data_IF_109185290630
#
_entry.id   IF_109185290630
#
_cell.length_a   1.000
_cell.length_b   1.000
_cell.length_c   1.000
_cell.angle_alpha   90.00
_cell.angle_beta   90.00
_cell.angle_gamma   90.00
#
_symmetry.space_group_name_H-M   'P 1'
#
loop_
_entity.id
_entity.type
_entity.pdbx_description
1 polymer ?
#
# COMPACT_ATOMS: atom_id res chain seq x y z
N UNK A 1 11.81 -12.10 6.40
CA UNK A 1 11.92 -10.96 6.18
C UNK A 1 10.52 -9.75 6.44
N UNK A 2 11.09 -8.42 6.34
CA UNK A 2 9.62 -7.57 6.48
C UNK A 2 8.78 -7.85 5.54
N UNK A 3 9.12 -8.06 4.35
CA UNK A 3 7.93 -8.90 2.91
C UNK A 3 7.16 -9.87 3.07
N UNK A 4 7.81 -10.66 3.56
CA UNK A 4 7.67 -12.18 4.16
C UNK A 4 6.00 -11.77 5.37
N UNK A 5 6.54 -10.79 5.98
CA UNK A 5 5.57 -10.56 7.53
C UNK A 5 4.53 -9.72 6.73
N UNK A 6 5.02 -8.69 5.55
CA UNK A 6 4.06 -7.90 5.33
C UNK A 6 2.82 -9.02 4.19
N UNK A 7 3.29 -10.08 3.62
CA UNK A 7 2.36 -11.06 2.45
C UNK A 7 1.69 -11.81 3.63
N UNK A 8 2.00 -12.15 4.80
CA UNK A 8 1.17 -13.15 5.84
C UNK A 8 0.55 -12.05 6.34
N UNK A 9 0.35 -11.13 6.66
CA UNK A 9 -0.92 -10.24 7.22
C UNK A 9 -1.88 -9.41 6.55
N UNK A 10 -1.14 -9.82 4.61
CA UNK A 10 -2.35 -9.59 3.64
C UNK A 10 -2.85 -10.77 3.19
N UNK A 11 -2.26 -12.02 3.63
CA UNK A 11 -3.11 -13.34 3.29
C UNK A 11 -4.10 -13.27 4.35
N UNK A 12 -3.80 -12.72 5.76
CA UNK A 12 -4.52 -13.31 7.17
C UNK A 12 -5.58 -11.71 6.86
N UNK A 13 -5.77 -10.96 6.08
CA UNK A 13 -6.75 -9.85 5.80
C UNK A 13 -7.63 -10.36 5.20
N UNK A 14 -7.37 -10.91 3.94
CA UNK A 14 -8.30 -11.80 2.58
C UNK A 14 -9.27 -12.96 3.49
N UNK A 15 -8.01 -13.55 4.20
CA UNK A 15 -8.97 -14.87 5.00
C UNK A 15 -9.97 -14.47 6.29
N UNK A 16 -9.43 -13.65 6.63
CA UNK A 16 -10.70 -12.77 7.84
C UNK A 16 -11.22 -11.87 8.07
N UNK A 17 -12.13 -11.30 6.77
CA UNK A 17 -12.23 -10.17 7.02
C UNK A 17 -12.52 -8.61 8.54
N UNK A 18 -10.82 -8.73 8.59
CA UNK A 18 -10.38 -8.15 9.53
C UNK A 18 -9.87 -6.34 9.17
N UNK A 19 -9.96 -5.79 10.29
CA UNK A 19 -9.21 -4.13 9.63
C UNK A 19 -7.55 -4.56 9.87
N UNK A 20 -6.70 -3.84 8.79
CA UNK A 20 -5.58 -4.20 9.05
C UNK A 20 -5.13 -3.58 9.90
N UNK A 21 -5.54 -2.73 10.80
CA UNK A 21 -4.46 -1.85 11.83
C UNK A 21 -4.22 -3.64 13.00
N UNK A 22 -5.74 -4.07 13.37
CA UNK A 22 -5.49 -5.23 13.93
C UNK A 22 -4.53 -6.39 13.81
N UNK A 23 -4.35 -6.42 12.12
CA UNK A 23 -3.96 -7.54 11.87
C UNK A 23 -2.23 -7.01 11.72
N UNK A 24 -2.45 -5.69 11.37
CA UNK A 24 -0.54 -5.10 12.04
C UNK A 24 0.04 -5.37 13.27
N UNK A 25 -1.23 -5.05 14.25
CA UNK A 25 -0.85 -5.02 16.04
C UNK A 25 -0.43 -6.20 16.18
N UNK A 26 -1.08 -7.21 15.17
CA UNK A 26 -1.14 -8.83 15.84
C UNK A 26 0.25 -8.99 15.45
N UNK A 27 0.31 -9.34 14.10
CA UNK A 27 1.23 -10.13 13.27
C UNK A 27 2.84 -9.34 13.10
N UNK A 28 2.52 -7.82 12.88
CA UNK A 28 3.65 -7.04 12.91
C UNK A 28 4.47 -6.64 13.94
N UNK A 29 3.90 -6.29 15.28
CA UNK A 29 4.03 -5.37 15.98
C UNK A 29 5.14 -6.34 16.93
N UNK A 30 4.16 -7.24 16.81
CA UNK A 30 4.70 -8.59 18.43
C UNK A 30 5.92 -9.17 17.39
N UNK A 31 6.18 -9.19 16.38
CA UNK A 31 7.64 -9.70 15.74
C UNK A 31 8.89 -9.30 16.40
N UNK A 32 9.85 -10.28 15.66
CA UNK A 32 11.23 -10.09 16.49
C UNK A 32 11.89 -8.99 15.19
N UNK A 33 11.44 -8.33 14.42
CA UNK A 33 12.04 -7.61 13.33
C UNK A 33 12.09 -6.43 13.96
N UNK A 34 13.81 -6.17 13.72
CA UNK A 34 13.75 -4.27 13.45
C UNK A 34 12.56 -3.22 13.73
N UNK A 35 12.98 -2.65 14.45
CA UNK A 35 11.67 -1.23 14.32
C UNK A 35 11.48 -0.69 12.96
N UNK A 36 12.86 -0.42 12.15
CA UNK A 36 12.87 -0.08 10.40
C UNK A 36 11.85 -1.07 9.33
N UNK A 37 12.19 -2.28 9.79
CA UNK A 37 11.58 -3.53 9.25
C UNK A 37 10.60 -3.89 9.39
N UNK A 38 9.51 -3.62 10.75
CA UNK A 38 8.66 -3.66 11.32
C UNK A 38 7.69 -2.46 10.67
N UNK A 39 7.87 -0.76 10.53
CA UNK A 39 7.70 0.24 9.52
C UNK A 39 7.73 -0.12 8.72
N UNK A 40 8.56 -0.58 8.08
CA UNK A 40 8.53 -0.96 6.37
C UNK A 40 7.47 -2.06 5.98
N UNK A 41 7.38 -3.04 7.00
CA UNK A 41 6.36 -4.10 6.67
C UNK A 41 5.07 -3.07 6.98
N UNK A 42 4.62 -2.55 7.79
CA UNK A 42 3.34 -1.59 8.17
C UNK A 42 3.38 -0.78 7.14
N UNK A 43 3.99 -0.02 6.19
CA UNK A 43 3.94 0.60 5.21
C UNK A 43 3.66 -0.29 3.92
N UNK A 44 3.92 -1.14 3.73
CA UNK A 44 3.92 -2.21 2.49
C UNK A 44 2.39 -2.65 2.62
N UNK A 45 1.66 -2.97 4.04
CA UNK A 45 0.33 -3.63 4.52
C UNK A 45 -0.14 -2.73 3.90
N UNK A 46 -0.57 -1.55 4.43
CA UNK A 46 -0.85 -0.30 4.80
C UNK A 46 -1.53 0.23 3.12
N UNK A 47 0.07 0.23 2.38
CA UNK A 47 0.17 1.13 1.41
C UNK A 47 -0.94 0.15 0.30
N UNK A 48 -0.48 -1.35 0.13
CA UNK A 48 -1.30 -2.28 -0.87
C UNK A 48 -2.41 -2.48 -0.54
N UNK A 49 -3.11 -2.52 0.78
CA UNK A 49 -4.43 -2.51 1.32
C UNK A 49 -5.56 -0.85 0.67
N UNK A 50 -4.82 0.42 0.39
CA UNK A 50 -5.26 1.32 0.41
C UNK A 50 -5.34 1.79 -1.24
N UNK A 51 -4.71 0.57 -2.00
CA UNK A 51 -4.19 1.29 -3.41
C UNK A 51 -4.91 -0.64 -4.06
N UNK A 52 -5.21 -0.74 -3.25
CA UNK A 52 -5.49 -2.21 -3.81
C UNK A 52 -6.32 -2.88 -5.38
N UNK A 53 -7.17 -1.76 -5.58
CA UNK A 53 -8.11 -1.50 -6.88
C UNK A 53 -7.08 -1.30 -7.63
N UNK A 54 -6.01 -0.39 -7.70
CA UNK A 54 -5.03 0.20 -8.44
C UNK A 54 -4.08 -0.57 -8.78
N UNK A 55 -3.90 -1.69 -8.24
CA UNK A 55 -2.43 -2.32 -8.43
C UNK A 55 -2.79 -3.49 -8.87
N UNK A 56 -4.09 -4.00 -8.49
CA UNK A 56 -5.12 -5.31 -9.40
C UNK A 56 -5.61 -4.77 -10.61
N UNK A 57 -5.65 -3.80 -10.86
CA UNK A 57 -5.88 -3.53 -12.63
C UNK A 57 -4.39 -3.09 -13.43
N UNK A 58 -3.60 -2.78 -12.65
CA UNK A 58 -1.97 -2.51 -13.38
C UNK A 58 -1.89 -4.07 -13.55
N UNK A 59 -1.73 -4.63 -12.21
CA UNK A 59 -1.55 -6.39 -12.33
C UNK A 59 -1.98 -7.02 -13.59
N UNK A 60 -3.39 -6.87 -13.97
CA UNK A 60 -4.28 -7.97 -14.80
C UNK A 60 -3.94 -7.09 -16.20
N UNK A 61 -3.87 -6.18 -16.21
CA UNK A 61 -3.54 -5.13 -17.44
C UNK A 61 -1.85 -5.83 -18.29
N UNK A 62 -0.97 -6.59 -16.73
CA UNK A 62 0.24 -7.12 -16.74
C UNK A 62 0.73 -8.65 -17.27
N UNK A 63 -0.78 -9.37 -17.11
CA UNK A 63 -1.07 -10.85 -17.21
C UNK A 63 -2.03 -11.27 -18.51
N UNK A 64 -1.37 -12.63 -18.55
CA UNK A 64 -2.09 -12.65 -20.38
C UNK A 64 -3.34 -13.28 -19.53
N UNK A 65 -3.41 -14.50 -18.64
CA UNK A 65 -4.51 -14.95 -17.87
C UNK A 65 -4.53 -14.41 -16.51
N UNK A 66 -5.81 -13.20 -16.03
CA UNK A 66 -5.73 -12.65 -14.95
C UNK A 66 -6.34 -13.61 -13.52
N UNK A 67 -6.95 -14.40 -14.07
CA UNK A 67 -7.91 -15.33 -13.56
C UNK A 67 -7.46 -16.35 -12.77
N UNK A 68 -5.80 -17.20 -13.93
CA UNK A 68 -5.54 -18.02 -13.82
C UNK A 68 -4.68 -18.29 -12.16
N UNK A 69 -4.05 -16.84 -11.76
CA UNK A 69 -3.37 -16.79 -10.60
C UNK A 69 -3.89 -16.36 -9.22
N UNK A 70 -3.59 -17.70 -8.27
CA UNK A 70 -3.91 -17.91 -6.92
C UNK A 70 -3.91 -16.62 -6.46
N UNK A 71 -4.78 -16.35 -5.16
CA UNK A 71 -4.54 -15.45 -4.38
C UNK A 71 -3.49 -14.78 -3.99
N UNK A 72 -2.78 -15.94 -3.31
CA UNK A 72 -1.44 -15.39 -2.60
C UNK A 72 -0.67 -15.05 -3.09
N UNK A 73 -0.12 -15.63 -4.86
CA UNK A 73 0.37 -15.01 -5.60
C UNK A 73 -0.15 -13.64 -6.37
N UNK A 74 -1.15 -13.52 -6.20
CA UNK A 74 -1.52 -12.17 -6.49
C UNK A 74 -0.91 -11.02 -5.06
N UNK A 75 -1.46 -11.45 -3.82
CA UNK A 75 -1.05 -10.53 -3.00
C UNK A 75 0.66 -10.30 -3.13
N UNK A 76 1.14 -11.17 -3.36
CA UNK A 76 2.86 -11.07 -3.77
C UNK A 76 3.08 -9.74 -4.92
N UNK A 77 2.38 -10.36 -5.85
CA UNK A 77 2.76 -9.65 -7.12
C UNK A 77 1.82 -7.81 -6.72
N UNK A 78 1.29 -7.62 -6.22
CA UNK A 78 0.34 -6.35 -5.06
C UNK A 78 1.75 -6.15 -4.47
N UNK A 79 2.00 -6.45 -3.42
CA UNK A 79 3.53 -6.13 -3.14
C UNK A 79 4.30 -5.25 -3.78
N UNK A 80 4.57 -6.37 -4.48
CA UNK A 80 6.09 -6.06 -5.34
C UNK A 80 5.38 -4.63 -6.42
N UNK A 81 4.48 -4.75 -6.86
CA UNK A 81 3.72 -3.63 -7.69
C UNK A 81 4.05 -2.28 -7.12
N UNK A 82 3.42 -2.23 -5.83
CA UNK A 82 3.67 -1.11 -4.67
C UNK A 82 4.62 -0.75 -4.68
N UNK A 83 6.04 -1.81 -4.72
CA UNK A 83 7.23 -1.00 -4.19
C UNK A 83 7.56 -0.61 -5.70
N UNK A 84 7.31 -1.16 -6.62
CA UNK A 84 7.53 -0.46 -8.06
C UNK A 84 7.22 1.08 -8.51
N UNK A 85 5.43 1.21 -8.23
CA UNK A 85 4.93 2.34 -8.36
C UNK A 85 4.90 3.54 -7.67
N UNK A 86 4.65 3.36 -6.51
CA UNK A 86 4.42 4.08 -5.12
C UNK A 86 6.07 3.91 -4.32
N UNK A 87 6.58 3.09 -4.48
CA UNK A 87 7.74 3.85 -3.49
C UNK A 87 9.47 3.94 -4.47
N UNK A 88 9.12 3.35 -5.90
CA UNK A 88 10.11 4.04 -6.52
C UNK A 88 11.42 3.31 -6.44
N UNK A 89 11.59 2.53 -6.10
CA UNK A 89 12.31 1.28 -5.71
C UNK A 89 12.99 1.14 -6.72
N UNK A 90 14.38 0.61 -7.54
CA UNK A 90 15.31 0.26 -7.90
C UNK A 90 14.56 -0.58 -9.01
N UNK A 91 14.37 -0.81 -10.17
CA UNK A 91 12.92 -1.70 -10.87
C UNK A 91 14.06 -3.29 -10.87
N UNK A 92 15.37 -3.53 -11.36
CA UNK A 92 15.63 -4.87 -10.82
C UNK A 92 15.57 -5.36 -9.69
N UNK A 93 16.10 -4.22 -8.81
CA UNK A 93 15.94 -5.06 -7.56
C UNK A 93 14.18 -5.44 -6.75
N UNK A 94 13.70 -4.70 -7.49
CA UNK A 94 11.73 -4.67 -6.95
C UNK A 94 11.78 -5.82 -7.77
N UNK A 95 11.94 -6.36 -8.91
CA UNK A 95 11.64 -7.23 -9.71
C UNK A 95 12.10 -8.92 -9.21
N UNK A 96 13.39 -8.62 -8.46
CA UNK A 96 14.17 -9.84 -8.30
C UNK A 96 13.79 -10.06 -6.77
N UNK A 97 13.45 -9.28 -5.86
CA UNK A 97 12.98 -9.49 -4.89
C UNK A 97 11.48 -9.62 -4.88
N UNK A 98 10.85 -9.24 -5.64
CA UNK A 98 9.36 -10.01 -6.16
C UNK A 98 9.40 -11.37 -6.33
N UNK A 99 9.73 -11.81 -7.48
CA UNK A 99 9.96 -13.16 -7.90
C UNK A 99 10.74 -13.97 -6.54
N UNK A 100 11.19 -13.51 -5.55
CA UNK A 100 11.34 -14.37 -4.57
C UNK A 100 10.31 -14.25 -3.98
N UNK A 101 9.61 -13.24 -3.16
CA UNK A 101 8.50 -13.63 -2.76
C UNK A 101 7.49 -13.95 -3.10
N UNK A 102 7.56 -14.33 -4.53
CA UNK A 102 6.09 -15.15 -5.41
C UNK A 102 6.19 -16.27 -4.76
N UNK A 103 7.74 -16.93 -5.02
CA UNK A 103 8.36 -18.61 -4.78
C UNK A 103 7.74 -18.76 -3.49
N UNK A 104 7.98 -18.07 -2.57
CA UNK A 104 7.86 -18.52 -0.95
C UNK A 104 6.07 -19.25 -0.81
N UNK A 105 5.23 -18.67 -1.82
CA UNK A 105 4.06 -19.28 -1.78
C UNK A 105 3.45 -19.78 -2.52
N UNK A 106 4.26 -19.72 -4.06
CA UNK A 106 4.02 -20.82 -4.83
C UNK A 106 5.67 -20.89 -5.59
N UNK A 107 6.29 -21.64 -5.20
CA UNK A 107 7.82 -21.95 -6.08
C UNK A 107 7.74 -22.17 -7.31
N UNK A 108 6.92 -22.65 -8.19
CA UNK A 108 6.58 -22.56 -9.71
C UNK A 108 6.39 -21.34 -10.32
N UNK A 109 5.50 -20.66 -9.66
CA UNK A 109 4.84 -19.10 -10.04
C UNK A 109 6.45 -18.14 -10.65
N UNK A 110 7.43 -17.93 -10.33
CA UNK A 110 9.12 -17.62 -10.39
C UNK A 110 8.51 -17.32 -11.75
N UNK A 111 8.58 -17.89 -13.05
CA UNK A 111 8.40 -17.61 -14.22
C UNK A 111 7.43 -16.08 -14.79
N UNK A 112 6.29 -16.56 -14.08
CA UNK A 112 4.75 -15.81 -14.19
C UNK A 112 5.71 -14.40 -13.37
N UNK A 113 5.63 -14.69 -11.93
CA UNK A 113 5.89 -13.20 -11.39
C UNK A 113 7.16 -12.38 -12.29
N UNK A 114 8.12 -13.06 -12.62
CA UNK A 114 9.58 -12.06 -13.50
C UNK A 114 8.79 -11.84 -14.47
N UNK A 115 7.38 -12.23 -15.31
CA UNK A 115 7.46 -11.92 -16.86
C UNK A 115 6.01 -10.46 -15.73
N UNK A 116 5.22 -10.60 -15.49
CA UNK A 116 4.41 -9.83 -15.23
C UNK A 116 5.09 -8.87 -14.01
N UNK A 117 6.19 -8.83 -13.48
CA UNK A 117 6.60 -7.90 -12.58
C UNK A 117 7.85 -6.93 -13.56
N UNK A 118 8.22 -7.59 -14.66
CA UNK A 118 9.10 -6.64 -15.80
C UNK A 118 8.15 -5.63 -16.73
N UNK A 119 6.06 -6.60 -16.89
CA UNK A 119 5.45 -5.41 -17.50
C UNK A 119 5.00 -4.43 -16.84
N UNK A 120 4.95 -4.59 -15.16
CA UNK A 120 5.11 -3.53 -14.57
C UNK A 120 5.60 -2.57 -14.53
N UNK A 121 6.81 -3.01 -14.74
CA UNK A 121 8.34 -1.72 -14.46
C UNK A 121 7.65 -1.10 -15.35
N UNK A 122 7.97 -1.36 -17.24
CA UNK A 122 7.03 -0.75 -18.30
C UNK A 122 6.36 0.29 -17.84
N UNK A 123 4.75 -0.89 -17.52
CA UNK A 123 3.94 0.16 -17.05
C UNK A 123 3.54 1.65 -16.60
N UNK A 124 4.75 0.89 -15.36
CA UNK A 124 5.01 2.28 -14.76
C UNK A 124 5.37 4.08 -15.66
N UNK A 125 6.12 3.47 -16.51
CA UNK A 125 6.58 4.70 -17.60
C UNK A 125 5.24 5.97 -17.57
N UNK A 126 4.50 4.98 -18.13
CA UNK A 126 3.04 5.57 -18.12
C UNK A 126 1.50 5.66 -17.61
N UNK A 127 2.42 5.59 -16.22
CA UNK A 127 1.08 5.32 -14.52
C UNK A 127 0.93 7.15 -14.32
N UNK A 128 -0.25 7.67 -14.07
CA UNK A 128 -1.47 6.74 -14.22
C UNK A 128 -2.16 6.46 -15.25
N UNK A 129 -1.55 6.45 -16.54
CA UNK A 129 -2.13 5.99 -17.57
C UNK A 129 -3.65 7.49 -18.03
N UNK A 130 -2.71 8.10 -18.40
CA UNK A 130 -3.67 9.25 -18.71
C UNK A 130 -3.27 11.09 -17.97
N UNK A 131 -3.53 11.79 -17.94
CA UNK A 131 -3.12 13.36 -17.63
C UNK A 131 -3.80 13.75 -15.93
N UNK A 132 -3.85 13.23 -15.38
CA UNK A 132 -4.51 13.58 -13.72
C UNK A 132 -4.63 14.78 -13.89
N UNK A 133 -4.60 16.30 -14.48
CA UNK A 133 -5.44 17.58 -14.62
C UNK A 133 -6.08 17.22 -14.98
N UNK A 134 -6.41 16.12 -16.15
CA UNK A 134 -8.23 16.70 -16.74
C UNK A 134 -8.51 14.88 -17.27
N UNK A 135 -8.04 14.36 -16.74
CA UNK A 135 -8.87 12.55 -16.25
C UNK A 135 -8.53 12.22 -14.55
N UNK A 136 -9.77 12.05 -14.43
CA UNK A 136 -10.18 12.17 -12.64
C UNK A 136 -9.86 10.04 -12.86
N UNK A 137 -10.19 9.77 -14.19
CA UNK A 137 -9.38 8.19 -13.82
C UNK A 137 -8.19 8.15 -13.20
N UNK A 138 -6.87 8.90 -13.93
CA UNK A 138 -5.69 8.91 -13.93
C UNK A 138 -5.55 9.44 -12.63
N UNK A 139 -6.20 11.00 -12.19
CA UNK A 139 -5.87 11.69 -10.85
C UNK A 139 -6.47 10.24 -9.76
N UNK A 140 -7.46 9.55 -9.85
CA UNK A 140 -7.95 8.68 -9.07
C UNK A 140 -6.75 7.29 -8.35
N UNK A 141 -6.06 6.75 -9.57
CA UNK A 141 -5.23 6.12 -9.61
C UNK A 141 -3.97 6.34 -9.23
N UNK A 142 -3.72 7.56 -9.33
CA UNK A 142 -2.15 8.37 -9.11
C UNK A 142 -2.59 8.74 -7.19
N UNK A 143 -3.66 8.86 -6.58
CA UNK A 143 -3.59 8.27 -5.34
C UNK A 143 -4.59 7.38 -4.73
N UNK A 144 -4.74 6.53 -5.45
CA UNK A 144 -4.76 5.38 -4.65
C UNK A 144 -6.40 5.06 -5.14
N UNK A 145 -7.87 5.79 -5.33
CA UNK A 145 -8.93 5.67 -5.00
C UNK A 145 -9.47 4.81 -6.31
N UNK A 146 -10.47 3.85 -5.93
CA UNK A 146 -11.66 3.83 -6.61
C UNK A 146 -11.83 5.31 -7.66
N UNK A 147 -12.30 4.45 -8.94
CA UNK A 147 -12.55 6.12 -9.98
C UNK A 147 -13.77 5.98 -9.18
N UNK A 148 -14.90 5.11 -9.47
CA UNK A 148 -16.34 5.02 -9.05
C UNK A 148 -16.34 6.42 -8.09
N UNK A 149 -15.48 6.11 -6.71
CA UNK A 149 -15.58 7.27 -5.51
C UNK A 149 -14.96 8.87 -5.70
N UNK A 150 -13.85 8.61 -6.23
CA UNK A 150 -13.28 10.23 -7.16
C UNK A 150 -14.77 10.97 -7.80
N UNK A 151 -15.34 9.84 -8.59
CA UNK A 151 -16.74 10.26 -9.42
C UNK A 151 -17.51 11.19 -8.27
N UNK A 152 -17.93 10.12 -7.45
CA UNK A 152 -18.76 10.39 -5.97
C UNK A 152 -18.32 12.03 -5.39
N UNK A 153 -16.94 11.80 -5.17
CA UNK A 153 -16.23 12.94 -4.35
C UNK A 153 -16.31 14.34 -5.30
N UNK A 154 -16.52 14.06 -6.51
CA UNK A 154 -16.46 15.62 -7.27
C UNK A 154 -18.11 15.62 -7.43
N UNK A 155 -18.89 14.78 -7.62
CA UNK A 155 -19.84 15.03 -7.65
C UNK A 155 -20.93 16.06 -6.24
N UNK A 156 -20.34 15.51 -5.44
CA UNK A 156 -20.84 16.33 -3.83
C UNK A 156 -19.85 17.62 -3.53
N UNK A 157 -18.08 17.86 -3.61
CA UNK A 157 -17.26 18.26 -3.42
C UNK A 157 -16.75 19.47 -4.50
N UNK A 158 -17.17 19.23 -5.64
CA UNK A 158 -16.59 19.69 -6.78
C UNK A 158 -15.25 18.89 -7.16
N UNK A 159 -14.88 19.79 -8.68
CA UNK A 159 -13.49 18.73 -8.73
C UNK A 159 -11.77 19.31 -8.05
N UNK A 160 -12.41 20.33 -7.60
CA UNK A 160 -11.10 20.95 -6.81
C UNK A 160 -10.72 20.00 -5.34
N UNK A 161 -12.16 20.35 -4.67
CA UNK A 161 -12.42 19.96 -3.26
C UNK A 161 -12.24 18.39 -3.43
N UNK A 162 -12.81 17.40 -4.68
CA UNK A 162 -12.63 16.09 -4.71
C UNK A 162 -10.83 15.61 -4.69
N UNK A 163 -10.21 16.77 -5.43
CA UNK A 163 -8.60 16.31 -5.62
C UNK A 163 -8.24 16.89 -4.51
N UNK A 164 -8.41 18.18 -3.53
CA UNK A 164 -7.92 17.93 -2.18
C UNK A 164 -8.03 17.10 -1.43
N UNK A 165 -9.32 16.52 -1.57
CA UNK A 165 -9.63 15.72 -0.19
C UNK A 165 -8.32 14.20 -0.69
N UNK A 166 -8.37 13.89 -1.93
CA UNK A 166 -7.62 12.54 -2.70
C UNK A 166 -6.22 12.57 -1.99
N UNK A 167 -5.92 14.46 -1.73
CA UNK A 167 -4.64 14.25 -1.02
C UNK A 167 -4.52 14.31 -0.22
N UNK A 168 -5.02 15.00 1.03
CA UNK A 168 -5.06 14.77 2.16
C UNK A 168 -5.48 13.57 2.70
N UNK A 169 -5.94 13.09 2.22
CA UNK A 169 -6.71 11.40 2.31
C UNK A 169 -5.16 10.27 2.64
N UNK A 170 -4.05 11.13 1.54
CA UNK A 170 -3.06 9.97 2.02
C UNK A 170 -1.69 10.81 2.54
N UNK A 171 -2.20 11.76 2.63
CA UNK A 171 -1.62 12.35 4.35
C UNK A 171 -1.32 11.79 5.50
N UNK A 172 0.18 11.37 5.86
CA UNK A 172 0.06 10.81 7.76
C UNK A 172 -1.01 11.45 8.66
N UNK A 173 -1.51 10.98 9.22
CA UNK A 173 -2.78 11.23 10.41
C UNK A 173 -2.04 12.22 11.45
N UNK A 174 -2.27 13.56 11.72
CA UNK A 174 -1.21 14.05 12.99
C UNK A 174 -2.01 13.26 14.19
N UNK A 175 -0.95 13.05 14.88
CA UNK A 175 -1.27 12.15 16.29
C UNK A 175 -1.84 13.13 17.23
N UNK A 176 -2.67 12.92 17.99
CA UNK A 176 -3.03 13.85 19.33
C UNK A 176 -3.30 13.22 20.23
N UNK A 177 -2.61 14.25 21.09
CA UNK A 177 -2.84 13.31 22.22
C UNK A 177 -3.45 14.08 23.64
N UNK A 178 -4.32 14.06 24.12
CA UNK A 178 -5.47 14.45 25.40
C UNK A 178 -4.86 13.94 26.36
N UNK A 179 -4.08 15.16 26.98
CA UNK A 179 -3.99 15.77 28.79
C UNK A 179 -5.09 15.67 29.41
N UNK A 180 -4.52 14.57 30.63
CA UNK A 180 -5.47 14.35 31.73
C UNK A 180 -5.03 15.27 32.50
N UNK A 181 -5.74 16.61 32.50
CA UNK A 181 -5.66 17.63 33.40
C UNK A 181 -5.50 17.55 35.20
N UNK A 182 -5.95 15.98 35.38
CA UNK A 182 -5.97 15.59 37.12
C UNK A 182 -4.62 14.72 37.21
N UNK A 183 -3.56 14.27 36.13
CA UNK A 183 -2.57 13.67 36.66
C UNK A 183 -1.39 14.77 35.94
N UNK A 184 -1.02 15.92 35.02
CA UNK A 184 0.09 16.19 34.82
C UNK A 184 -1.28 17.32 33.61
N UNK A 185 -0.38 18.91 34.00
CA UNK A 185 -0.59 20.05 33.03
C UNK A 185 0.05 19.74 31.55
N UNK A 186 -0.05 20.41 30.61
CA UNK A 186 -0.27 20.36 29.13
C UNK A 186 1.64 20.85 29.03
N UNK A 187 1.90 21.80 29.97
CA UNK A 187 3.14 21.86 29.68
C UNK A 187 4.17 20.82 30.14
N UNK A 188 4.15 19.84 31.34
CA UNK A 188 4.81 18.94 31.84
C UNK A 188 4.51 17.65 30.36
N UNK A 189 3.49 17.48 29.92
CA UNK A 189 3.27 16.39 29.02
C UNK A 189 4.15 16.94 27.66
N UNK A 190 3.87 18.23 27.23
CA UNK A 190 4.93 18.95 26.21
C UNK A 190 6.22 18.61 26.28
N UNK A 191 6.76 18.61 27.37
CA UNK A 191 8.01 18.57 28.17
C UNK A 191 8.59 17.40 27.61
N UNK A 192 8.11 16.13 28.33
CA UNK A 192 7.79 14.87 27.98
C UNK A 192 8.17 14.40 26.69
N UNK A 193 7.22 14.51 26.22
CA UNK A 193 7.75 14.25 24.76
C UNK A 193 8.38 14.83 23.90
N UNK A 194 8.96 16.25 23.98
CA UNK A 194 10.11 16.48 23.51
C UNK A 194 11.09 15.91 23.91
N UNK A 195 11.58 15.70 25.05
CA UNK A 195 12.62 15.13 25.69
C UNK A 195 13.07 13.46 25.41
N UNK A 196 11.73 12.53 24.15
CA UNK A 196 11.70 11.75 24.02
C UNK A 196 11.83 11.30 22.62
N UNK A 197 12.22 12.28 22.40
CA UNK A 197 12.52 12.98 20.64
C UNK A 197 13.75 12.59 21.10
#
# INVERSE_FOLDING_TARGET
>A
SARELALSALHQLRERDAFAQDIIAKTIDKSRLSREDRAFATRLVLGVTSTRGTLEDVIDGCMDSPDDAAPAVRDALALSAYEIIFLQKSPHAAVDQGVELVKTVAPRAGGLANAVLRRVVRAKEHFPFGDPRTDIAAYARLHGFPVWLAERLIAELGPEGARDFMVASNEPAPVFVSVNAVKASEDEVVSVLAAAH
#
